data_IF_120430228570
#
_entry.id   IF_120430228570
#
_cell.length_a   1.000
_cell.length_b   1.000
_cell.length_c   1.000
_cell.angle_alpha   90.00
_cell.angle_beta   90.00
_cell.angle_gamma   90.00
#
_symmetry.space_group_name_H-M   'P 1'
#
loop_
_entity.id
_entity.type
_entity.pdbx_description
1 polymer ?
#
# COMPACT_ATOMS: atom_id res chain seq x y z
N UNK A 1 -11.86 15.82 -20.25
CA UNK A 1 -11.27 14.06 -19.16
C UNK A 1 -11.97 14.57 -17.95
N UNK A 2 -13.24 13.29 -17.73
CA UNK A 2 -13.86 13.15 -16.69
C UNK A 2 -13.40 13.20 -15.52
N UNK A 3 -13.73 13.73 -13.99
CA UNK A 3 -13.41 13.08 -12.73
C UNK A 3 -13.23 12.19 -12.37
N UNK A 4 -13.72 10.56 -13.16
CA UNK A 4 -13.86 9.48 -13.05
C UNK A 4 -12.55 8.70 -14.04
N UNK A 5 -12.30 9.71 -15.24
CA UNK A 5 -11.21 8.95 -16.19
C UNK A 5 -9.80 9.76 -15.34
N UNK A 6 -9.62 10.58 -14.98
CA UNK A 6 -8.74 11.12 -13.88
C UNK A 6 -8.08 9.90 -12.70
N UNK A 7 -9.26 9.51 -12.06
CA UNK A 7 -9.23 8.57 -11.00
C UNK A 7 -8.88 7.23 -11.38
N UNK A 8 -9.53 6.98 -12.32
CA UNK A 8 -8.72 5.75 -12.97
C UNK A 8 -7.72 5.52 -13.80
N UNK A 9 -7.09 6.47 -14.36
CA UNK A 9 -5.44 7.12 -14.61
C UNK A 9 -4.32 6.77 -13.53
N UNK A 10 -5.19 7.88 -12.36
CA UNK A 10 -4.09 7.94 -11.08
C UNK A 10 -3.91 6.79 -10.76
N UNK A 11 -5.20 6.07 -10.55
CA UNK A 11 -4.86 4.42 -9.62
C UNK A 11 -4.20 3.73 -10.77
N UNK A 12 -3.95 3.78 -11.60
CA UNK A 12 -2.94 3.07 -12.94
C UNK A 12 -1.61 3.39 -12.76
N UNK A 13 -1.35 5.20 -12.16
CA UNK A 13 0.17 5.68 -12.35
C UNK A 13 0.48 4.80 -10.64
N UNK A 14 -0.58 4.98 -10.16
CA UNK A 14 -0.04 4.52 -8.55
C UNK A 14 0.11 2.68 -8.48
N UNK A 15 -0.34 2.48 -9.27
CA UNK A 15 0.30 1.02 -9.00
C UNK A 15 1.60 0.66 -9.73
N UNK A 16 1.70 1.23 -10.92
CA UNK A 16 3.43 1.39 -11.68
C UNK A 16 4.20 1.91 -10.50
N UNK A 17 3.87 2.86 -9.72
CA UNK A 17 5.12 3.52 -8.76
C UNK A 17 5.18 2.62 -7.89
N UNK A 18 4.25 1.81 -7.18
CA UNK A 18 4.11 0.78 -6.34
C UNK A 18 5.06 -0.43 -6.79
N UNK A 19 5.05 -0.51 -7.68
CA UNK A 19 5.63 -2.02 -8.11
C UNK A 19 7.53 -1.82 -8.38
N UNK A 20 7.65 -0.01 -9.11
CA UNK A 20 9.17 0.37 -9.17
C UNK A 20 9.56 0.28 -7.96
N UNK A 21 8.89 1.02 -6.97
CA UNK A 21 9.30 1.38 -5.57
C UNK A 21 9.52 -0.37 -4.70
N UNK A 22 9.31 -1.23 -5.02
CA UNK A 22 9.33 -2.15 -4.48
C UNK A 22 10.46 -2.95 -5.34
N UNK A 23 10.49 -2.96 -6.09
CA UNK A 23 11.69 -3.48 -7.48
C UNK A 23 13.17 -2.74 -6.48
N UNK A 24 12.64 -1.48 -6.35
CA UNK A 24 14.03 -0.52 -5.88
C UNK A 24 14.10 -1.10 -4.18
N UNK A 25 13.06 -1.11 -3.18
CA UNK A 25 13.79 -1.57 -2.13
C UNK A 25 14.11 -2.78 -2.24
N UNK A 26 13.70 -3.97 -2.61
CA UNK A 26 14.32 -4.71 -2.98
C UNK A 26 16.05 -5.25 -3.21
N UNK A 27 15.85 -4.60 -4.34
CA UNK A 27 17.64 -4.37 -4.62
C UNK A 27 18.65 -3.59 -3.56
N UNK A 28 17.77 -2.40 -2.86
CA UNK A 28 18.58 -1.70 -1.91
C UNK A 28 18.53 -2.71 -0.42
N UNK A 29 17.80 -3.49 0.00
CA UNK A 29 17.76 -4.14 1.27
C UNK A 29 18.56 -5.45 0.76
N UNK A 30 18.52 -5.68 0.09
CA UNK A 30 19.29 -7.02 -0.39
C UNK A 30 20.65 -7.15 -0.71
N UNK A 31 20.89 -5.31 -1.32
CA UNK A 31 22.38 -4.63 -1.45
C UNK A 31 23.19 -5.20 -0.22
N UNK A 32 22.25 -4.14 0.84
CA UNK A 32 22.63 -3.62 2.09
C UNK A 32 22.68 -4.78 3.56
N UNK A 33 22.01 -5.80 3.19
CA UNK A 33 22.06 -7.46 3.91
C UNK A 33 20.66 -7.40 4.94
N UNK A 34 19.99 -6.04 4.62
CA UNK A 34 19.16 -5.44 5.73
C UNK A 34 17.67 -6.60 5.27
N UNK A 35 18.02 -7.74 6.01
CA UNK A 35 16.68 -8.43 6.05
C UNK A 35 15.71 -8.22 6.61
N UNK A 36 16.15 -7.43 7.59
CA UNK A 36 14.17 -6.90 8.47
C UNK A 36 13.95 -5.77 7.64
N UNK A 37 14.46 -5.22 7.17
CA UNK A 37 14.05 -4.29 6.17
C UNK A 37 13.36 -4.78 5.10
N UNK A 38 13.81 -5.98 4.38
CA UNK A 38 13.16 -6.66 3.20
C UNK A 38 12.49 -7.41 3.74
N UNK A 39 11.53 -8.16 5.11
CA UNK A 39 10.76 -8.58 5.47
C UNK A 39 9.68 -7.17 5.72
N UNK A 40 9.87 -6.19 5.96
CA UNK A 40 9.11 -5.69 6.28
C UNK A 40 8.59 -4.30 4.99
N UNK A 41 9.41 -4.47 3.88
CA UNK A 41 8.91 -4.65 2.95
C UNK A 41 8.31 -4.91 1.86
N UNK A 42 8.61 -6.25 2.36
CA UNK A 42 7.15 -7.75 1.46
C UNK A 42 5.80 -7.45 2.51
N UNK A 43 5.79 -7.12 4.02
CA UNK A 43 4.42 -7.17 4.51
C UNK A 43 3.91 -5.77 4.14
N UNK A 44 4.83 -4.69 3.71
CA UNK A 44 3.83 -3.51 3.11
C UNK A 44 3.74 -3.78 2.23
N UNK A 45 4.26 -4.72 1.43
CA UNK A 45 3.39 -5.29 -0.29
C UNK A 45 2.46 -5.92 -0.21
N UNK A 46 2.15 -7.00 0.77
CA UNK A 46 1.13 -7.76 1.10
C UNK A 46 0.28 -6.71 1.27
N UNK A 47 0.18 -5.98 2.06
CA UNK A 47 -0.58 -4.74 2.54
C UNK A 47 -1.71 -4.42 1.38
N UNK A 48 -0.70 -3.62 0.55
CA UNK A 48 -1.06 -2.83 -0.66
C UNK A 48 -1.33 -3.98 -1.39
N UNK A 49 -1.10 -4.82 -2.16
CA UNK A 49 -1.38 -5.91 -2.94
C UNK A 49 -2.91 -6.43 -2.51
N UNK A 50 -3.17 -6.68 -1.34
CA UNK A 50 -4.39 -6.51 -0.85
C UNK A 50 -5.55 -5.70 -1.20
N UNK A 51 -5.08 -4.24 -1.19
CA UNK A 51 -5.54 -2.44 -1.51
C UNK A 51 -6.17 -2.78 -2.52
N UNK A 52 -5.12 -3.33 -3.73
CA UNK A 52 -5.04 -3.30 -5.14
C UNK A 52 -6.27 -4.26 -5.87
N UNK A 53 -6.40 -5.37 -5.36
CA UNK A 53 -7.23 -6.60 -5.53
C UNK A 53 -8.23 -6.43 -4.83
N UNK A 54 -8.18 -5.52 -3.99
CA UNK A 54 -9.12 -5.68 -3.40
C UNK A 54 -9.85 -4.46 -2.21
N UNK A 55 -9.97 -3.33 -2.57
CA UNK A 55 -9.84 -1.99 -2.08
C UNK A 55 -11.47 -1.75 -0.96
N UNK A 56 -12.10 -2.63 -0.78
CA UNK A 56 -13.42 -3.38 -0.36
C UNK A 56 -12.80 -3.25 1.26
N UNK A 57 -11.57 -3.87 1.54
CA UNK A 57 -11.16 -4.03 2.60
C UNK A 57 -10.45 -2.88 2.86
N UNK A 58 -10.55 -1.96 2.48
CA UNK A 58 -9.96 -0.42 3.47
C UNK A 58 -11.05 -0.38 4.22
N UNK A 59 -12.29 -0.68 4.27
CA UNK A 59 -13.45 -0.61 5.63
C UNK A 59 -13.12 -0.95 6.78
N UNK A 60 -12.63 -2.26 6.91
CA UNK A 60 -12.55 -2.99 7.70
C UNK A 60 -11.29 -2.87 8.55
N UNK A 61 -10.09 -2.19 7.83
CA UNK A 61 -9.16 -1.89 8.60
C UNK A 61 -8.96 -0.70 8.79
N UNK A 62 -9.89 0.40 8.12
CA UNK A 62 -9.83 1.57 8.46
C UNK A 62 -11.07 1.77 9.92
N UNK A 63 -11.80 0.62 10.53
CA UNK A 63 -12.57 0.51 11.23
C UNK A 63 -11.74 0.01 12.62
N UNK A 64 -11.00 -0.88 12.35
CA UNK A 64 -10.00 -1.81 13.31
C UNK A 64 -8.90 -0.62 13.46
N UNK A 65 -8.87 0.24 12.61
CA UNK A 65 -7.28 1.16 13.04
C UNK A 65 -8.06 2.58 13.88
N UNK A 66 -9.46 2.82 13.75
CA UNK A 66 -10.33 4.03 14.24
C UNK A 66 -10.36 3.30 15.91
N UNK A 67 -10.96 2.31 15.97
CA UNK A 67 -10.99 1.71 17.15
C UNK A 67 -9.73 1.56 18.15
N UNK A 68 -8.75 1.26 17.48
CA UNK A 68 -7.67 1.00 18.31
C UNK A 68 -6.66 2.57 18.68
N UNK A 69 -7.32 3.68 17.16
CA UNK A 69 -6.76 4.57 17.87
C UNK A 69 -7.34 5.57 18.39
N UNK A 70 -9.04 5.15 19.17
CA UNK A 70 -10.36 5.83 19.70
C UNK A 70 -10.40 6.91 19.07
N UNK A 71 -9.93 6.86 17.16
CA UNK A 71 -10.67 7.78 16.35
C UNK A 71 -12.01 7.84 15.97
N UNK A 72 -13.01 8.47 16.97
CA UNK A 72 -14.76 8.02 16.80
C UNK A 72 -15.09 8.19 18.07
N UNK A 73 -14.54 9.01 19.04
CA UNK A 73 -15.01 9.76 20.28
C UNK A 73 -15.66 10.54 19.77
N UNK A 74 -16.44 10.75 19.16
CA UNK A 74 -18.14 12.04 18.85
C UNK A 74 -19.27 11.22 18.86
#
# INVERSE_FOLDING_TARGET
>A
MTLEALFEWFKEQVQYVLFFTLIVVLIVTGYRRAWIAMIGSLIGLAFIGVFVFNPDVIRPVSEWLGEKLNLGKR
#
